data_IF_521789250559
#
_entry.id   IF_521789250559
#
_cell.length_a   1.000
_cell.length_b   1.000
_cell.length_c   1.000
_cell.angle_alpha   90.00
_cell.angle_beta   90.00
_cell.angle_gamma   90.00
#
_symmetry.space_group_name_H-M   'P 1'
#
loop_
_entity.id
_entity.type
_entity.pdbx_description
1 polymer ?
#
# COMPACT_ATOMS: atom_id res chain seq x y z
N UNK A 1 -12.91 -10.21 -1.43
CA UNK A 1 -12.49 -8.66 -1.15
C UNK A 1 -14.13 -7.75 -0.52
N UNK A 2 -15.37 -8.01 -0.92
CA UNK A 2 -16.38 -7.30 -0.63
C UNK A 2 -16.87 -7.79 0.83
N UNK A 3 -17.18 -8.99 1.27
CA UNK A 3 -17.22 -9.22 2.68
C UNK A 3 -16.36 -8.78 3.65
N UNK A 4 -14.99 -8.95 3.60
CA UNK A 4 -14.08 -8.26 4.26
C UNK A 4 -14.06 -7.11 4.35
N UNK A 5 -13.59 -6.33 3.29
CA UNK A 5 -13.49 -4.73 3.36
C UNK A 5 -14.69 -4.13 3.21
N UNK A 6 -15.74 -4.42 3.01
CA UNK A 6 -17.16 -3.67 2.79
C UNK A 6 -17.58 -3.65 4.14
N UNK A 7 -18.32 -4.99 3.89
CA UNK A 7 -19.25 -5.72 5.30
C UNK A 7 -18.68 -5.57 6.51
N UNK A 8 -17.49 -5.67 6.44
CA UNK A 8 -16.63 -5.98 7.73
C UNK A 8 -16.37 -4.55 8.28
N UNK A 9 -16.16 -3.70 7.24
CA UNK A 9 -15.79 -2.09 8.21
C UNK A 9 -17.02 -1.64 8.11
N UNK A 10 -18.46 -1.91 7.95
CA UNK A 10 -19.94 -1.59 8.12
C UNK A 10 -19.78 -2.18 9.32
N UNK A 11 -19.68 -3.47 9.79
CA UNK A 11 -19.93 -3.96 11.44
C UNK A 11 -19.15 -3.47 11.78
N UNK A 12 -17.94 -2.67 11.43
CA UNK A 12 -17.19 -2.49 13.00
C UNK A 12 -17.62 -0.35 12.99
N UNK A 13 -18.30 -0.10 11.81
CA UNK A 13 -18.51 1.01 12.26
C UNK A 13 -20.05 1.13 13.34
N UNK A 14 -20.80 -0.26 12.86
CA UNK A 14 -21.91 -0.45 13.37
C UNK A 14 -21.72 -0.61 15.01
N UNK A 15 -20.77 -1.23 15.56
CA UNK A 15 -20.44 -1.70 16.61
C UNK A 15 -19.54 -0.65 17.32
N UNK A 16 -18.72 0.27 16.63
CA UNK A 16 -18.08 1.52 17.62
C UNK A 16 -19.73 2.24 17.90
N UNK A 17 -20.57 2.67 17.20
CA UNK A 17 -22.06 3.23 17.42
C UNK A 17 -22.85 2.69 18.85
N UNK A 18 -22.64 1.33 18.71
CA UNK A 18 -23.78 0.72 19.67
C UNK A 18 -22.76 0.29 21.20
N UNK A 19 -21.79 0.59 20.86
CA UNK A 19 -20.82 0.62 22.36
C UNK A 19 -20.06 1.58 22.66
N UNK A 20 -20.64 2.94 22.06
CA UNK A 20 -20.04 4.41 22.01
C UNK A 20 -18.65 4.53 22.35
N UNK A 21 -17.77 3.66 21.02
CA UNK A 21 -16.46 4.34 21.00
C UNK A 21 -16.41 5.12 20.05
N UNK A 22 -15.53 6.50 20.84
CA UNK A 22 -15.90 7.93 20.03
C UNK A 22 -14.63 7.91 18.92
N UNK A 23 -13.90 7.13 18.66
CA UNK A 23 -13.25 7.50 17.28
C UNK A 23 -12.40 6.02 16.63
N UNK A 24 -12.65 6.35 15.40
CA UNK A 24 -12.11 4.82 14.62
C UNK A 24 -11.09 5.13 13.50
N UNK A 25 -10.10 4.85 13.52
CA UNK A 25 -8.71 5.23 12.78
C UNK A 25 -8.62 4.11 11.59
N UNK A 26 -9.31 4.31 10.69
CA UNK A 26 -9.18 3.27 9.20
C UNK A 26 -7.78 3.09 8.94
N UNK A 27 -7.72 1.99 8.61
CA UNK A 27 -6.17 2.13 7.05
C UNK A 27 -7.23 1.63 6.23
N UNK A 28 -6.84 2.77 4.74
CA UNK A 28 -7.29 2.46 3.88
C UNK A 28 -5.42 2.40 2.97
N UNK A 29 -5.86 2.84 1.46
CA UNK A 29 -4.66 2.03 0.81
C UNK A 29 -4.74 3.59 -0.49
N UNK A 30 -3.26 4.36 -1.04
CA UNK A 30 -3.26 4.98 -2.18
C UNK A 30 -3.68 4.10 -3.36
N UNK A 31 -4.04 3.00 -3.70
CA UNK A 31 -4.89 2.17 -4.72
C UNK A 31 -5.88 2.45 -4.67
N UNK A 32 -6.95 3.10 -3.81
CA UNK A 32 -8.18 3.83 -4.24
C UNK A 32 -8.42 5.33 -5.21
N UNK A 33 -7.21 5.53 -5.37
CA UNK A 33 -6.99 6.56 -6.40
C UNK A 33 -6.14 6.70 -7.74
N UNK A 34 -6.02 5.39 -7.47
CA UNK A 34 -4.47 4.67 -8.70
C UNK A 34 -5.74 4.85 -10.24
N UNK A 35 -5.34 5.21 -11.06
CA UNK A 35 -6.05 5.34 -12.20
C UNK A 35 -5.46 4.38 -13.33
N UNK A 36 -3.90 4.03 -13.37
CA UNK A 36 -3.53 3.06 -14.01
C UNK A 36 -2.19 4.46 -14.75
N UNK A 37 -1.95 6.01 -14.39
CA UNK A 37 -1.20 6.54 -14.89
C UNK A 37 -0.40 6.85 -13.49
N UNK A 38 0.31 7.59 -13.93
CA UNK A 38 1.50 8.23 -13.29
C UNK A 38 0.69 9.23 -11.97
N UNK A 39 1.49 9.24 -11.10
CA UNK A 39 0.55 9.31 -9.71
C UNK A 39 2.18 10.02 -8.72
N UNK A 40 2.08 11.74 -9.28
CA UNK A 40 3.69 11.90 -9.03
C UNK A 40 3.13 13.11 -7.76
N UNK A 41 3.23 13.13 -6.69
CA UNK A 41 3.48 14.29 -5.50
C UNK A 41 1.74 14.24 -5.21
N UNK A 42 0.81 13.00 -5.42
CA UNK A 42 -0.30 13.54 -5.48
C UNK A 42 -0.88 13.59 -3.52
N UNK A 43 -1.77 14.40 -3.23
CA UNK A 43 -1.76 14.76 -2.08
C UNK A 43 -3.89 14.08 -2.24
N UNK A 44 -4.36 14.52 -0.81
CA UNK A 44 -5.34 13.77 -0.32
C UNK A 44 -6.73 14.60 -1.63
N UNK A 45 -6.22 15.21 -2.30
CA UNK A 45 -7.67 15.70 -2.83
C UNK A 45 -7.75 15.06 -4.33
N UNK A 46 -7.02 14.40 -4.70
CA UNK A 46 -7.10 13.22 -5.92
C UNK A 46 -8.16 12.50 -5.89
N UNK A 47 -8.90 12.15 -7.05
CA UNK A 47 -10.30 11.90 -6.92
C UNK A 47 -9.94 10.14 -7.03
N UNK A 48 -11.69 9.87 -6.43
CA UNK A 48 -11.53 8.15 -7.22
C UNK A 48 -12.11 8.32 -8.46
N UNK A 49 -10.99 6.85 -9.43
CA UNK A 49 -11.24 6.97 -10.32
C UNK A 49 -12.94 6.36 -10.93
N UNK A 50 -13.25 6.49 -12.22
CA UNK A 50 -14.79 6.27 -12.12
C UNK A 50 -14.84 4.62 -12.31
N UNK A 51 -13.41 3.96 -12.42
CA UNK A 51 -13.10 2.47 -12.57
C UNK A 51 -11.96 1.92 -11.91
N UNK A 52 -11.99 1.37 -10.84
CA UNK A 52 -10.92 1.11 -10.73
C UNK A 52 -10.33 -0.17 -11.23
N UNK A 53 -8.86 -0.08 -10.83
CA UNK A 53 -8.04 -1.13 -11.95
C UNK A 53 -8.44 -2.35 -11.48
N UNK A 54 -8.44 -2.93 -10.21
CA UNK A 54 -8.68 -4.13 -9.57
C UNK A 54 -9.97 -4.12 -8.02
N UNK A 55 -10.76 -5.64 -8.01
CA UNK A 55 -11.67 -5.41 -6.82
C UNK A 55 -11.16 -5.05 -5.69
N UNK A 56 -9.53 -5.05 -5.05
CA UNK A 56 -9.54 -4.76 -3.68
C UNK A 56 -9.53 -3.29 -3.59
N UNK A 57 -8.95 -2.85 -5.30
CA UNK A 57 -9.23 -0.95 -5.10
C UNK A 57 -10.35 -0.56 -4.64
N UNK A 58 -11.53 -0.92 -5.70
CA UNK A 58 -12.90 -0.82 -5.55
C UNK A 58 -13.48 -0.93 -4.00
N UNK A 59 -13.10 -1.72 -3.86
CA UNK A 59 -13.65 -2.80 -2.05
C UNK A 59 -12.75 -1.69 -1.09
N UNK A 60 -11.91 -1.46 -1.05
CA UNK A 60 -10.88 -0.45 -0.06
C UNK A 60 -11.96 1.00 -0.58
N UNK A 61 -12.19 1.66 -1.67
CA UNK A 61 -13.38 3.17 -1.67
C UNK A 61 -14.23 2.86 -1.45
N UNK A 62 -15.14 1.81 -1.04
CA UNK A 62 -16.43 2.00 -0.82
C UNK A 62 -16.15 1.73 0.64
N UNK A 63 -15.08 1.13 1.10
CA UNK A 63 -15.11 1.11 2.57
C UNK A 63 -14.08 2.15 3.14
N UNK A 64 -13.56 3.21 2.64
CA UNK A 64 -13.39 4.44 3.05
C UNK A 64 -14.33 5.44 2.96
N UNK A 65 -15.26 5.64 2.24
CA UNK A 65 -16.30 6.68 2.28
C UNK A 65 -17.42 6.26 2.98
N UNK A 66 -17.82 4.55 3.10
CA UNK A 66 -18.46 4.78 4.10
C UNK A 66 -18.18 4.96 5.96
N UNK A 67 -16.36 5.33 6.03
CA UNK A 67 -15.75 5.24 7.24
C UNK A 67 -15.99 6.97 7.32
N UNK A 68 -15.60 7.59 6.25
CA UNK A 68 -15.94 8.90 5.94
C UNK A 68 -17.14 9.44 6.09
N UNK A 69 -18.10 8.88 5.88
CA UNK A 69 -19.48 9.09 5.78
C UNK A 69 -19.85 8.76 7.43
N UNK A 70 -19.19 7.87 8.23
CA UNK A 70 -19.81 7.85 9.15
C UNK A 70 -19.21 8.80 10.26
N UNK A 71 -18.00 9.59 9.76
CA UNK A 71 -17.65 11.01 10.92
C UNK A 71 -18.54 11.47 11.38
N UNK A 72 -18.97 12.29 12.70
CA UNK A 72 -20.13 13.04 13.16
C UNK A 72 -20.63 11.83 14.49
N UNK A 73 -22.25 12.36 14.65
CA UNK A 73 -23.10 12.07 15.35
C UNK A 73 -22.28 10.97 16.83
N UNK A 74 -21.42 11.09 16.78
CA UNK A 74 -20.53 10.76 18.14
C UNK A 74 -19.23 9.94 18.06
N UNK A 75 -19.12 9.81 16.47
CA UNK A 75 -17.93 8.50 15.89
C UNK A 75 -17.25 10.11 15.40
N UNK A 76 -15.92 10.06 15.27
CA UNK A 76 -14.56 10.95 15.37
C UNK A 76 -13.83 9.67 13.98
N UNK A 77 -13.48 9.96 13.03
CA UNK A 77 -13.14 9.26 12.10
C UNK A 77 -11.82 9.64 11.58
N UNK A 78 -11.01 9.23 11.07
CA UNK A 78 -9.58 9.18 10.53
C UNK A 78 -9.71 7.83 9.17
N UNK A 79 -9.19 8.70 7.98
CA UNK A 79 -8.49 7.21 7.00
C UNK A 79 -7.38 7.65 6.65
N UNK A 80 -6.04 6.55 7.37
CA UNK A 80 -5.05 6.56 6.45
C UNK A 80 -4.90 5.50 5.15
N UNK A 81 -3.90 6.05 4.50
CA UNK A 81 -3.78 5.55 3.57
C UNK A 81 -1.87 5.13 2.96
N UNK A 82 -1.69 4.29 3.93
CA UNK A 82 -0.40 3.91 3.79
C UNK A 82 0.23 3.54 2.18
N UNK A 83 1.23 4.02 1.73
CA UNK A 83 1.59 3.31 0.62
C UNK A 83 2.57 2.17 0.88
N UNK A 84 2.66 0.74 0.04
CA UNK A 84 3.80 -0.32 0.50
C UNK A 84 4.53 -0.50 1.71
N UNK A 85 3.78 -1.09 2.70
CA UNK A 85 4.40 -1.38 3.84
C UNK A 85 5.12 -2.37 3.57
N UNK A 86 6.23 -2.04 4.15
CA UNK A 86 7.30 -3.46 4.70
C UNK A 86 8.03 -3.07 5.91
N UNK A 87 8.53 -4.53 5.98
CA UNK A 87 9.81 -4.30 7.24
C UNK A 87 9.66 -5.75 8.12
N UNK A 88 10.63 -5.92 9.07
CA UNK A 88 10.06 -7.69 9.63
C UNK A 88 8.65 -7.78 9.82
N UNK A 89 8.66 -9.02 9.65
CA UNK A 89 7.24 -9.99 9.45
C UNK A 89 6.06 -9.60 8.64
N UNK A 90 6.87 -8.91 7.40
CA UNK A 90 5.37 -8.46 6.56
C UNK A 90 5.01 -9.74 5.82
N UNK A 91 3.55 -9.87 5.88
CA UNK A 91 3.56 -11.45 4.94
C UNK A 91 3.11 -11.54 3.64
N UNK A 92 3.36 -9.86 2.67
CA UNK A 92 2.68 -10.06 1.92
C UNK A 92 3.93 -9.11 0.42
N UNK A 93 4.25 -8.02 0.97
CA UNK A 93 5.28 -7.45 -0.56
C UNK A 93 6.55 -8.10 -0.11
N UNK A 94 7.11 -7.92 1.28
CA UNK A 94 8.94 -8.85 1.04
C UNK A 94 9.02 -9.93 0.43
N UNK A 95 7.95 -11.16 1.30
CA UNK A 95 7.86 -12.81 1.04
C UNK A 95 7.61 -12.52 -1.03
N UNK A 96 6.95 -11.69 -1.33
CA UNK A 96 6.25 -11.90 -2.82
C UNK A 96 7.38 -11.52 -3.13
N UNK A 97 8.56 -10.72 -3.29
CA UNK A 97 9.62 -10.26 -3.73
C UNK A 97 10.69 -11.28 -3.77
N UNK A 98 11.06 -11.97 -2.93
CA UNK A 98 12.42 -12.94 -2.34
C UNK A 98 11.81 -14.30 -3.32
N UNK A 99 10.56 -14.51 -2.94
CA UNK A 99 10.05 -15.92 -3.66
C UNK A 99 9.94 -15.78 -5.05
N UNK A 100 10.02 -14.48 -5.87
CA UNK A 100 10.02 -14.13 -7.30
C UNK A 100 11.64 -13.88 -7.66
N UNK A 101 12.24 -13.77 -6.93
CA UNK A 101 13.71 -13.08 -6.93
C UNK A 101 14.27 -13.72 -8.51
N UNK A 102 14.44 -14.51 -8.58
CA UNK A 102 15.34 -15.27 -10.04
C UNK A 102 14.41 -15.08 -11.51
N UNK A 103 13.11 -14.50 -10.87
CA UNK A 103 12.24 -14.60 -12.18
C UNK A 103 11.50 -12.93 -12.40
N UNK A 104 12.06 -12.23 -11.30
CA UNK A 104 11.51 -10.87 -11.34
C UNK A 104 12.92 -10.02 -12.47
N UNK A 105 11.72 -9.11 -13.63
CA UNK A 105 12.78 -8.93 -14.28
C UNK A 105 11.77 -7.20 -14.32
N UNK A 106 12.76 -5.93 -14.68
CA UNK A 106 12.14 -4.78 -14.24
C UNK A 106 11.04 -4.49 -15.94
N UNK A 107 10.09 -3.85 -15.41
CA UNK A 107 9.03 -3.79 -16.19
C UNK A 107 9.22 -1.94 -16.38
N UNK A 108 8.90 -2.20 -17.82
CA UNK A 108 9.32 -0.67 -18.51
C UNK A 108 10.63 -0.13 -18.58
N UNK A 109 11.17 1.42 -18.46
CA UNK A 109 12.28 1.80 -18.42
C UNK A 109 13.09 1.69 -16.97
N UNK A 110 12.39 1.26 -16.25
CA UNK A 110 13.06 1.39 -14.66
C UNK A 110 13.07 2.52 -13.76
N UNK A 111 12.97 4.02 -14.59
CA UNK A 111 12.89 4.95 -13.75
C UNK A 111 11.59 5.56 -13.07
N UNK A 112 10.57 4.80 -12.85
CA UNK A 112 9.41 5.16 -11.93
C UNK A 112 9.71 4.98 -10.66
N UNK A 113 9.07 6.46 -10.10
CA UNK A 113 9.30 6.64 -8.32
C UNK A 113 8.03 6.41 -8.06
N UNK A 114 8.30 5.58 -6.62
CA UNK A 114 7.87 4.96 -5.22
C UNK A 114 8.50 5.93 -4.12
N UNK A 115 7.24 5.83 -3.38
CA UNK A 115 7.42 5.60 -1.69
C UNK A 115 6.91 4.56 -1.28
N UNK A 116 7.28 4.75 -0.19
CA UNK A 116 6.81 3.14 0.63
C UNK A 116 6.80 4.06 1.96
N UNK A 117 6.75 3.08 3.10
CA UNK A 117 5.85 2.88 4.58
C UNK A 117 7.11 1.96 5.30
N UNK A 118 8.06 2.29 6.41
CA UNK A 118 8.13 1.05 7.06
C UNK A 118 7.75 0.89 8.30
N UNK A 119 6.78 -0.66 8.31
CA UNK A 119 5.68 -0.84 9.18
C UNK A 119 5.65 -0.28 10.25
N UNK A 120 6.86 -0.01 11.30
CA UNK A 120 7.35 1.03 12.96
C UNK A 120 6.36 2.49 12.15
N UNK A 121 6.76 3.23 11.57
CA UNK A 121 6.57 4.45 11.37
C UNK A 121 5.02 4.22 10.53
N UNK A 122 4.41 3.49 9.82
CA UNK A 122 2.97 2.91 9.59
C UNK A 122 2.24 2.43 10.97
N UNK A 123 2.85 2.17 11.96
CA UNK A 123 2.02 2.09 12.81
C UNK A 123 2.30 2.71 13.98
N UNK A 124 3.38 3.74 13.98
CA UNK A 124 3.42 5.54 14.65
C UNK A 124 2.48 6.46 14.11
N UNK A 125 1.98 6.20 12.89
CA UNK A 125 0.82 7.37 12.07
C UNK A 125 -0.09 6.72 12.81
N UNK A 126 -0.58 5.56 13.09
CA UNK A 126 -1.97 5.11 13.68
C UNK A 126 -2.44 5.43 15.16
N UNK A 127 -1.33 5.96 15.93
CA UNK A 127 -1.21 6.45 16.96
C UNK A 127 -1.43 7.99 16.97
N UNK A 128 -0.60 8.42 16.18
CA UNK A 128 -0.25 9.82 16.36
C UNK A 128 -2.13 10.40 15.72
N UNK A 129 -2.30 9.96 14.31
CA UNK A 129 -3.89 9.91 13.93
C UNK A 129 -4.58 10.08 15.19
N UNK A 130 -4.39 8.84 15.84
CA UNK A 130 -5.81 8.26 17.50
C UNK A 130 -5.46 9.93 18.35
N UNK A 131 -4.35 10.38 18.73
CA UNK A 131 -3.86 11.43 19.83
C UNK A 131 -4.71 12.40 19.06
N UNK A 132 -3.93 13.33 17.54
CA UNK A 132 -4.69 14.06 16.69
C UNK A 132 -6.14 14.26 16.77
N UNK A 133 -6.67 13.16 16.40
CA UNK A 133 -8.48 13.08 16.69
C UNK A 133 -8.83 13.14 17.94
N UNK A 134 -8.30 13.18 19.12
CA UNK A 134 -8.80 13.64 20.37
C UNK A 134 -8.21 14.78 20.73
N UNK A 135 -6.95 15.56 20.41
CA UNK A 135 -6.56 17.13 20.92
C UNK A 135 -7.17 17.70 19.75
N UNK A 136 -7.59 17.51 18.08
CA UNK A 136 -8.62 18.71 17.32
C UNK A 136 -9.78 17.46 16.42
N UNK A 137 -10.96 17.41 17.69
CA UNK A 137 -12.37 16.64 16.64
C UNK A 137 -12.59 17.49 15.09
N UNK A 138 -12.11 18.45 14.85
CA UNK A 138 -12.29 19.06 13.77
C UNK A 138 -11.71 18.46 12.53
N UNK A 139 -10.65 17.28 12.93
CA UNK A 139 -9.95 16.14 11.64
C UNK A 139 -11.07 15.27 11.20
N UNK A 140 -12.15 14.82 12.29
CA UNK A 140 -12.92 14.00 12.17
C UNK A 140 -13.41 13.94 10.89
N UNK A 141 -13.69 13.00 9.75
CA UNK A 141 -13.23 12.20 8.07
C UNK A 141 -12.65 12.69 7.70
N UNK A 142 -11.07 13.47 7.49
CA UNK A 142 -10.25 13.51 7.39
C UNK A 142 -9.50 12.24 6.61
N UNK A 143 -8.93 12.07 4.97
CA UNK A 143 -7.96 11.15 4.99
C UNK A 143 -6.51 11.70 4.89
N UNK A 144 -5.29 10.83 5.21
CA UNK A 144 -4.30 11.13 5.08
C UNK A 144 -2.88 9.68 4.11
N UNK A 145 -2.16 10.83 3.43
CA UNK A 145 -1.34 9.65 2.95
C UNK A 145 -0.29 9.96 4.18
N UNK A 146 0.16 8.15 3.94
CA UNK A 146 1.31 8.14 4.89
C UNK A 146 2.35 7.11 4.10
N UNK A 147 3.53 7.71 4.18
CA UNK A 147 4.83 6.93 3.43
C UNK A 147 6.03 7.60 4.19
N UNK A 148 7.26 7.50 3.74
CA UNK A 148 8.71 7.98 4.05
C UNK A 148 8.54 9.12 3.70
N UNK A 149 7.96 9.50 2.70
CA UNK A 149 7.94 10.94 2.21
C UNK A 149 9.65 11.65 1.30
N UNK A 150 10.24 10.14 1.13
CA UNK A 150 11.53 9.58 0.27
C UNK A 150 11.53 9.27 -1.24
N UNK A 151 10.63 9.77 -2.18
CA UNK A 151 10.28 8.75 -3.18
C UNK A 151 11.83 8.23 -3.92
N UNK A 152 11.96 7.18 -4.23
CA UNK A 152 12.76 6.43 -4.61
C UNK A 152 12.50 5.47 -6.30
N UNK A 153 13.54 5.61 -7.16
CA UNK A 153 13.12 4.26 -8.30
C UNK A 153 12.50 3.19 -7.53
N UNK A 154 11.65 2.64 -7.99
CA UNK A 154 10.65 1.22 -7.90
C UNK A 154 11.81 0.26 -7.52
N UNK A 155 12.75 0.10 -8.74
CA UNK A 155 13.52 -1.30 -8.56
C UNK A 155 14.80 -1.23 -8.27
N UNK A 156 15.49 0.23 -7.42
CA UNK A 156 16.34 0.33 -6.80
C UNK A 156 15.94 -0.34 -5.01
N UNK A 157 14.41 0.29 -4.40
CA UNK A 157 14.14 -0.64 -3.35
C UNK A 157 14.06 -2.01 -3.58
N UNK A 158 13.81 -2.71 -4.76
CA UNK A 158 13.23 -3.54 -4.79
C UNK A 158 14.80 -4.75 -5.03
N UNK A 159 15.79 -3.96 -5.60
CA UNK A 159 17.00 -4.17 -5.42
C UNK A 159 17.54 -4.40 -4.18
N UNK A 160 17.17 -3.25 -3.10
CA UNK A 160 17.72 -3.44 -2.11
C UNK A 160 16.76 -4.09 -1.05
N UNK A 161 15.53 -4.51 -1.29
CA UNK A 161 14.90 -5.57 -0.10
C UNK A 161 16.04 -7.45 -0.84
N UNK A 162 16.32 -7.26 -2.06
CA UNK A 162 16.92 -8.29 -2.18
C UNK A 162 18.34 -8.34 -1.57
N UNK A 163 18.66 -7.57 -1.71
CA UNK A 163 20.28 -7.55 -1.27
C UNK A 163 20.05 -7.34 0.45
N UNK A 164 19.33 -7.11 1.09
CA UNK A 164 18.68 -7.30 2.32
C UNK A 164 18.40 -8.65 2.23
N UNK A 165 18.49 -9.66 1.92
CA UNK A 165 17.88 -11.21 2.06
C UNK A 165 19.36 -12.01 1.38
N UNK A 166 20.52 -11.08 1.07
CA UNK A 166 21.70 -11.72 0.45
C UNK A 166 21.50 -12.32 -1.00
N UNK A 167 20.29 -11.68 -1.97
CA UNK A 167 20.29 -12.05 -2.92
C UNK A 167 20.39 -10.83 -4.47
N UNK A 168 21.09 -11.59 -5.52
CA UNK A 168 21.33 -10.78 -6.53
C UNK A 168 20.02 -9.78 -6.91
N UNK A 169 20.61 -8.53 -7.40
CA UNK A 169 19.54 -7.66 -8.33
C UNK A 169 18.35 -7.81 -9.07
N UNK A 170 17.73 -7.39 -9.36
CA UNK A 170 16.92 -7.81 -10.68
C UNK A 170 17.58 -7.28 -12.35
N UNK A 171 17.86 -8.93 -12.74
CA UNK A 171 18.65 -8.97 -13.79
C UNK A 171 17.58 -8.59 -15.31
N UNK A 172 17.73 -8.17 -16.36
CA UNK A 172 16.98 -7.42 -17.61
C UNK A 172 15.88 -6.84 -17.07
N UNK A 173 15.16 -6.55 -17.97
CA UNK A 173 13.53 -5.94 -18.67
C UNK A 173 12.99 -6.47 -19.45
N UNK A 174 11.47 -5.95 -19.21
CA UNK A 174 10.46 -5.84 -20.27
C UNK A 174 9.88 -5.31 -20.73
N UNK A 175 9.53 -4.93 -21.34
CA UNK A 175 8.84 -3.34 -22.11
C UNK A 175 7.45 -3.79 -21.22
N UNK A 176 6.53 -2.39 -21.06
CA UNK A 176 5.65 -1.92 -19.98
C UNK A 176 4.44 -2.75 -20.68
N UNK A 177 4.33 -2.47 -22.32
CA UNK A 177 3.68 -3.13 -23.20
C UNK A 177 3.53 -4.62 -23.04
N UNK A 178 4.72 -5.44 -23.08
CA UNK A 178 4.40 -6.72 -22.79
C UNK A 178 3.86 -7.14 -21.61
N UNK A 179 4.11 -6.63 -20.94
CA UNK A 179 3.82 -6.99 -19.27
C UNK A 179 2.18 -7.02 -19.32
N UNK A 180 1.95 -5.89 -19.58
CA UNK A 180 0.81 -5.56 -19.46
C UNK A 180 -0.35 -6.29 -20.63
N UNK A 181 0.58 -7.03 -21.82
CA UNK A 181 -0.84 -7.89 -22.50
C UNK A 181 -0.53 -9.03 -22.13
N UNK A 182 0.38 -9.29 -21.73
CA UNK A 182 0.39 -10.61 -20.75
C UNK A 182 -0.61 -10.89 -19.73
N UNK A 183 -0.77 -9.41 -18.59
CA UNK A 183 -1.45 -9.37 -17.73
C UNK A 183 -3.10 -9.80 -18.25
N UNK A 184 -3.38 -9.27 -19.54
CA UNK A 184 -4.02 -9.20 -19.99
C UNK A 184 -5.09 -10.31 -20.35
N UNK A 185 -4.17 -11.60 -21.00
CA UNK A 185 -4.36 -12.67 -21.04
C UNK A 185 -4.03 -13.70 -20.07
N UNK A 186 -3.67 -13.27 -19.11
CA UNK A 186 -3.64 -14.63 -17.57
C UNK A 186 -4.79 -14.44 -16.98
N UNK A 187 -5.43 -12.48 -16.85
CA UNK A 187 -6.58 -12.76 -16.78
C UNK A 187 -8.22 -12.70 -17.45
N UNK A 188 -7.84 -13.09 -18.37
CA UNK A 188 -8.99 -13.38 -19.23
C UNK A 188 -9.34 -15.14 -19.32
N UNK A 189 -7.57 -15.81 -19.21
CA UNK A 189 -7.37 -17.33 -19.24
C UNK A 189 -7.68 -17.75 -17.63
N UNK A 190 -7.69 -16.60 -16.56
CA UNK A 190 -8.18 -17.41 -14.74
C UNK A 190 -9.50 -17.35 -15.00
N UNK A 191 -10.03 -16.51 -15.84
CA UNK A 191 -11.94 -15.94 -15.58
C UNK A 191 -12.52 -16.94 -16.57
N UNK A 192 -11.62 -17.47 -17.71
CA UNK A 192 -12.92 -18.19 -18.58
C UNK A 192 -12.44 -19.55 -18.46
N UNK A 193 -11.20 -19.73 -17.59
CA UNK A 193 -11.20 -21.25 -17.20
C UNK A 193 -11.64 -21.46 -15.32
N UNK A 194 -12.30 -20.29 -14.46
CA UNK A 194 -12.16 -20.24 -13.31
C UNK A 194 -11.51 -20.96 -12.50
N UNK A 195 -9.66 -20.50 -13.17
CA UNK A 195 -8.99 -21.47 -12.47
C UNK A 195 -8.63 -20.61 -11.17
N UNK A 196 -8.13 -21.27 -10.09
CA UNK A 196 -7.95 -20.89 -8.30
C UNK A 196 -6.70 -20.11 -8.48
N UNK A 197 -6.85 -19.04 -7.78
CA UNK A 197 -5.69 -18.25 -6.87
C UNK A 197 -5.63 -17.05 -7.72
N UNK A 198 -4.36 -16.30 -7.81
CA UNK A 198 -4.43 -15.36 -8.47
C UNK A 198 -4.01 -15.34 -9.78
N UNK A 199 -3.60 -14.38 -11.00
CA UNK A 199 -2.92 -14.75 -12.34
C UNK A 199 -1.05 -13.91 -12.02
N UNK A 200 -0.31 -15.30 -12.26
CA UNK A 200 1.18 -14.89 -12.29
C UNK A 200 1.62 -12.75 -12.70
N UNK A 201 0.97 -12.29 -13.74
CA UNK A 201 0.50 -11.08 -13.73
C UNK A 201 -0.74 -10.99 -14.27
N UNK A 202 -1.40 -9.63 -13.60
CA UNK A 202 -2.42 -8.65 -13.99
C UNK A 202 -1.93 -7.42 -14.76
N UNK A 203 -3.05 -6.78 -15.75
CA UNK A 203 -2.81 -5.33 -15.66
C UNK A 203 -2.20 -4.16 -14.81
N UNK A 204 -3.26 -4.53 -13.71
CA UNK A 204 -2.49 -3.90 -12.41
C UNK A 204 -1.77 -3.90 -11.51
N UNK A 205 -0.98 -4.85 -11.71
CA UNK A 205 0.42 -5.58 -11.80
C UNK A 205 1.67 -4.55 -12.37
N UNK A 206 1.66 -5.01 -14.00
CA UNK A 206 2.12 -4.47 -14.88
C UNK A 206 2.05 -2.78 -14.65
N UNK A 207 0.77 -2.10 -14.71
CA UNK A 207 0.84 -0.34 -14.26
C UNK A 207 1.29 -0.14 -13.10
N UNK A 208 1.65 -1.46 -12.33
CA UNK A 208 1.72 -0.72 -10.29
C UNK A 208 3.95 -0.85 -10.82
N UNK A 209 4.14 -1.67 -11.44
CA UNK A 209 5.56 -1.77 -11.46
C UNK A 209 5.95 -0.93 -12.96
N UNK A 210 5.11 -0.21 -13.05
CA UNK A 210 6.07 0.92 -14.78
C UNK A 210 5.35 1.84 -14.50
N UNK A 211 4.57 2.00 -13.69
CA UNK A 211 3.88 3.42 -13.90
C UNK A 211 4.68 4.09 -11.94
N UNK A 212 5.10 5.56 -11.95
CA UNK A 212 5.11 6.15 -10.85
C UNK A 212 4.16 6.39 -10.08
N UNK A 213 4.03 6.28 -8.47
CA UNK A 213 3.53 6.52 -7.46
C UNK A 213 4.26 6.92 -5.84
N UNK A 214 3.92 8.16 -6.02
CA UNK A 214 4.33 8.67 -4.31
C UNK A 214 3.42 10.13 -4.22
N UNK A 215 3.55 10.04 -3.16
CA UNK A 215 2.09 10.95 -2.49
C UNK A 215 3.02 11.64 -1.71
N UNK A 216 1.77 13.66 -1.84
CA UNK A 216 2.50 14.09 -0.28
C UNK A 216 1.77 14.00 0.61
N UNK A 217 2.83 14.00 1.68
CA UNK A 217 2.44 13.38 3.42
C UNK A 217 2.46 14.82 3.92
N UNK A 218 2.50 15.87 3.27
CA UNK A 218 2.43 17.33 3.68
C UNK A 218 1.04 17.52 4.83
N UNK A 219 -0.15 17.23 4.64
CA UNK A 219 -1.53 17.34 5.54
C UNK A 219 -0.98 16.02 6.73
N UNK A 220 -0.27 14.80 6.19
CA UNK A 220 0.06 14.09 7.73
C UNK A 220 0.79 14.45 8.38
N UNK A 221 1.58 15.20 7.87
CA UNK A 221 3.06 16.48 9.01
C UNK A 221 2.17 17.43 9.66
N UNK A 222 1.66 18.15 8.89
CA UNK A 222 0.44 19.09 9.52
C UNK A 222 -0.60 19.05 11.04
N UNK A 223 -0.97 17.91 10.21
CA UNK A 223 -2.55 17.54 10.98
C UNK A 223 -2.10 16.77 12.26
N UNK A 224 -1.25 15.62 11.80
CA UNK A 224 -1.10 14.54 12.96
C UNK A 224 0.75 14.66 13.67
N UNK A 225 1.19 15.93 13.48
CA UNK A 225 2.55 15.53 13.28
C UNK A 225 3.29 14.19 13.08
N UNK A 226 2.80 13.96 12.01
CA UNK A 226 3.99 12.78 11.31
C UNK A 226 4.70 12.83 10.60
N UNK A 227 5.97 12.23 11.05
CA UNK A 227 7.60 11.94 10.58
C UNK A 227 8.11 10.96 10.68
N UNK A 228 8.42 10.20 9.63
CA UNK A 228 9.28 8.85 9.46
C UNK A 228 9.88 8.52 10.51
N UNK A 229 10.06 8.49 11.94
CA UNK A 229 11.21 8.26 12.64
C UNK A 229 12.28 7.07 12.41
N UNK A 230 11.51 6.25 11.69
CA UNK A 230 12.90 4.57 10.64
C UNK A 230 12.96 5.40 9.63
N UNK A 231 14.29 5.79 9.37
CA UNK A 231 14.90 5.79 7.75
C UNK A 231 14.42 4.54 6.90
N UNK A 232 14.52 4.64 5.55
CA UNK A 232 14.38 3.61 4.75
C UNK A 232 15.86 2.46 4.87
N UNK A 233 16.74 2.96 5.41
CA UNK A 233 17.86 2.89 4.96
C UNK A 233 18.24 2.04 6.25
N UNK A 234 17.88 2.65 7.48
CA UNK A 234 17.61 1.56 8.96
C UNK A 234 16.70 0.65 8.84
N UNK A 235 15.19 0.92 8.31
CA UNK A 235 14.50 -0.14 7.98
C UNK A 235 15.41 -1.69 6.72
N UNK A 236 15.76 -1.51 6.40
CA UNK A 236 16.49 -1.94 5.14
C UNK A 236 17.58 -2.52 6.39
N UNK A 237 18.12 -2.41 6.82
CA UNK A 237 19.17 -3.38 7.92
C UNK A 237 18.58 -3.80 9.00
N UNK A 238 17.14 -3.40 9.69
CA UNK A 238 16.52 -4.10 10.93
C UNK A 238 15.87 -5.42 9.68
N UNK A 239 15.31 -5.41 8.39
CA UNK A 239 14.77 -6.38 7.74
C UNK A 239 16.21 -7.18 7.23
N UNK A 240 16.88 -6.86 7.07
CA UNK A 240 18.06 -8.00 7.27
C UNK A 240 18.60 -8.64 8.27
N UNK A 241 18.58 -7.95 8.94
CA UNK A 241 18.91 -8.70 10.50
C UNK A 241 17.97 -9.86 10.76
N UNK A 242 16.66 -8.84 10.63
CA UNK A 242 15.43 -10.01 10.74
C UNK A 242 15.68 -11.79 9.81
N UNK A 243 15.73 -11.27 8.62
CA UNK A 243 15.89 -11.91 7.68
C UNK A 243 16.96 -13.06 7.83
N UNK A 244 18.21 -12.88 8.73
CA UNK A 244 18.92 -13.43 9.20
C UNK A 244 18.96 -14.82 10.16
N UNK A 245 18.28 -13.89 10.92
CA UNK A 245 17.56 -14.82 12.24
C UNK A 245 16.25 -15.76 11.77
N UNK A 246 15.60 -15.26 11.12
CA UNK A 246 14.78 -16.81 10.25
C UNK A 246 15.46 -17.56 9.52
N UNK A 247 17.00 -17.99 9.70
CA UNK A 247 17.60 -19.07 8.78
C UNK A 247 18.13 -18.80 7.99
N UNK A 248 18.47 -17.62 7.25
CA UNK A 248 18.18 -17.37 5.19
C UNK A 248 17.38 -17.53 4.57
N UNK A 249 16.87 -16.91 3.58
CA UNK A 249 16.16 -17.95 2.62
C UNK A 249 17.82 -19.19 2.14
N UNK A 250 16.64 -20.40 2.68
CA UNK A 250 17.62 -21.51 1.84
C UNK A 250 17.59 -21.65 0.74
N UNK A 251 18.91 -21.60 -0.02
CA UNK A 251 18.72 -21.73 -1.40
C UNK A 251 18.05 -23.32 -1.97
N UNK A 252 17.15 -23.11 -2.34
CA UNK A 252 16.33 -24.58 -2.57
C UNK A 252 15.75 -24.55 -4.26
#
# INVERSE_FOLDING_TARGET
YHRTNVLGTQNVIAACRKHAVPRLIHTSTPSVVFDGRNLEGVDESAPYPPRHACAYAATKALAERAVTAAAGSGLATIVLRPHQIWGPGDPHFVPRILSRARRLRRIGDGRNRVDTTYIDNAAAAHLQAADALKAAPALAGRVYFISQGEPVPAWDMVDAILAAAGLDPVQGRIPHRLAWTAGLVFEALFTCLRLPGEPPMTRFVADALAKAHWFDIGAARRDLGYEPAVSTAEGLRRLAAWLQRQGGISQK
#
